data_IF_139425081470
#
_entry.id   IF_139425081470
#
_cell.length_a   1.000
_cell.length_b   1.000
_cell.length_c   1.000
_cell.angle_alpha   90.00
_cell.angle_beta   90.00
_cell.angle_gamma   90.00
#
_symmetry.space_group_name_H-M   'P 1'
#
loop_
_entity.id
_entity.type
_entity.pdbx_description
1 polymer ?
#
# COMPACT_ATOMS: atom_id res chain seq x y z
N UNK A 1 12.84 27.47 0.59
CA UNK A 1 12.59 25.97 0.32
C UNK A 1 11.77 25.26 1.32
N UNK A 2 11.85 25.50 2.60
CA UNK A 2 11.32 24.63 3.37
C UNK A 2 9.82 25.00 3.92
N UNK A 3 9.85 26.28 3.82
CA UNK A 3 8.54 26.93 3.97
C UNK A 3 7.33 26.63 2.99
N UNK A 4 7.98 25.96 1.71
CA UNK A 4 7.06 25.74 0.52
C UNK A 4 7.05 24.35 0.56
N UNK A 5 7.38 23.40 1.49
CA UNK A 5 7.37 22.49 1.64
C UNK A 5 5.95 22.13 2.55
N UNK A 6 6.16 22.99 3.77
CA UNK A 6 5.05 22.83 4.56
C UNK A 6 3.77 23.44 4.31
N UNK A 7 3.91 24.13 3.25
CA UNK A 7 2.71 24.97 2.77
C UNK A 7 2.11 23.79 1.75
N UNK A 8 2.98 22.87 1.16
CA UNK A 8 2.01 21.98 0.28
C UNK A 8 1.98 20.87 0.96
N UNK A 9 2.01 20.42 2.31
CA UNK A 9 1.42 19.34 3.20
C UNK A 9 0.24 19.63 3.78
N UNK A 10 0.48 21.03 4.13
CA UNK A 10 -0.79 21.82 5.03
C UNK A 10 -1.85 22.17 3.96
N UNK A 11 -1.58 22.30 2.90
CA UNK A 11 -2.63 22.81 1.19
C UNK A 11 -3.32 21.18 0.87
N UNK A 12 -2.20 20.10 0.90
CA UNK A 12 -2.72 18.70 0.38
C UNK A 12 -3.75 18.22 1.63
N UNK A 13 -3.04 18.12 3.32
CA UNK A 13 -3.46 17.86 4.23
C UNK A 13 -5.41 18.38 4.27
N UNK A 14 -5.49 19.81 3.86
CA UNK A 14 -6.64 20.51 3.79
C UNK A 14 -8.32 20.14 3.24
N UNK A 15 -7.51 18.90 1.73
CA UNK A 15 -8.06 18.21 0.29
C UNK A 15 -8.16 16.92 0.80
N UNK A 16 -8.94 16.05 1.06
CA UNK A 16 -8.53 14.87 1.85
C UNK A 16 -8.47 13.87 0.24
N UNK A 17 -9.38 14.78 -0.79
CA UNK A 17 -9.83 13.81 -2.08
C UNK A 17 -8.12 13.76 -2.87
N UNK A 18 -7.01 14.57 -2.26
CA UNK A 18 -6.03 13.89 -2.68
C UNK A 18 -5.37 12.64 -2.28
N UNK A 19 -6.17 11.89 -1.06
CA UNK A 19 -4.97 11.29 -0.36
C UNK A 19 -6.00 10.35 0.18
N UNK A 20 -7.53 10.27 0.09
CA UNK A 20 -8.02 9.56 0.80
C UNK A 20 -8.91 8.73 -0.63
N UNK A 21 -9.04 7.39 -0.64
CA UNK A 21 -9.87 6.50 -1.72
C UNK A 21 -11.39 6.83 -1.59
N UNK A 22 -11.47 6.76 -0.29
CA UNK A 22 -13.29 6.95 0.04
C UNK A 22 -13.62 7.92 -0.44
N UNK A 23 -13.04 9.48 -0.17
CA UNK A 23 -13.90 10.42 -0.97
C UNK A 23 -14.20 10.30 -2.58
N UNK A 24 -15.65 10.42 -2.94
CA UNK A 24 -15.71 10.97 -4.25
C UNK A 24 -14.89 11.58 -5.49
N UNK A 25 -14.39 12.38 -5.10
CA UNK A 25 -13.79 13.59 -6.15
C UNK A 25 -12.48 12.75 -6.13
N UNK A 26 -11.99 11.96 -5.70
CA UNK A 26 -10.83 11.10 -5.63
C UNK A 26 -10.51 10.43 -6.71
N UNK A 27 -11.83 10.18 -7.71
CA UNK A 27 -11.92 9.15 -9.05
C UNK A 27 -11.47 10.30 -10.14
N UNK A 28 -11.67 12.04 -9.80
CA UNK A 28 -11.79 13.00 -10.88
C UNK A 28 -10.30 13.51 -11.39
N UNK A 29 -9.92 13.37 -12.47
CA UNK A 29 -8.00 13.78 -12.69
C UNK A 29 -8.69 15.54 -12.33
N UNK A 30 -9.65 15.56 -12.84
CA UNK A 30 -9.77 17.63 -13.13
C UNK A 30 -9.69 17.86 -11.85
N UNK A 31 -10.49 16.99 -10.73
CA UNK A 31 -10.76 17.87 -9.77
C UNK A 31 -8.94 17.62 -8.73
N UNK A 32 -8.54 16.81 -8.80
CA UNK A 32 -6.81 16.69 -8.98
C UNK A 32 -6.09 17.46 -9.43
N UNK A 33 -6.27 18.32 -10.60
CA UNK A 33 -5.55 19.18 -11.14
C UNK A 33 -5.89 20.42 -10.37
N UNK A 34 -7.41 20.51 -10.53
CA UNK A 34 -7.27 22.08 -9.65
C UNK A 34 -7.16 22.41 -8.68
N UNK A 35 -6.86 21.36 -7.27
CA UNK A 35 -6.21 21.29 -6.24
C UNK A 35 -4.82 21.80 -6.02
N UNK A 36 -4.54 21.15 -7.12
CA UNK A 36 -2.78 21.02 -7.03
C UNK A 36 -2.16 22.81 -7.68
N UNK A 37 -3.41 23.16 -8.66
CA UNK A 37 -3.72 24.28 -9.16
C UNK A 37 -3.90 25.56 -7.84
N UNK A 38 -4.77 25.47 -6.96
CA UNK A 38 -4.88 26.12 -5.86
C UNK A 38 -4.19 26.31 -5.00
N UNK A 39 -3.27 25.20 -4.80
CA UNK A 39 -2.11 25.27 -3.86
C UNK A 39 -1.22 26.08 -3.99
N UNK A 40 -0.95 26.41 -5.64
CA UNK A 40 -0.02 26.78 -6.02
C UNK A 40 0.02 28.18 -6.05
N UNK A 41 -1.08 28.67 -6.32
CA UNK A 41 -1.50 29.84 -5.98
C UNK A 41 -1.42 30.30 -4.63
N UNK A 42 -2.21 29.69 -3.72
CA UNK A 42 -1.90 29.91 -2.36
C UNK A 42 -0.19 30.57 -2.48
N UNK A 43 0.81 29.40 -2.73
CA UNK A 43 2.14 29.77 -2.41
C UNK A 43 2.83 30.95 -3.00
N UNK A 44 1.82 31.03 -3.85
CA UNK A 44 2.46 32.92 -5.31
C UNK A 44 2.03 33.75 -4.50
N UNK A 45 0.94 33.30 -3.96
CA UNK A 45 0.41 34.77 -3.36
C UNK A 45 0.76 34.84 -1.66
N UNK A 46 1.59 34.09 -1.13
CA UNK A 46 2.28 34.44 0.08
C UNK A 46 3.66 34.77 -0.47
N UNK A 47 4.10 34.57 -1.55
CA UNK A 47 5.29 34.97 -1.90
C UNK A 47 5.30 36.45 -2.53
N UNK A 48 4.29 37.15 -3.01
CA UNK A 48 4.07 37.99 -3.67
C UNK A 48 3.71 38.96 -2.44
N UNK A 49 2.93 38.01 -0.91
CA UNK A 49 2.77 39.16 0.09
C UNK A 49 4.37 39.56 0.61
N UNK A 50 5.27 38.25 0.57
CA UNK A 50 6.61 38.65 1.23
C UNK A 50 7.43 38.87 0.16
N UNK A 51 6.98 39.84 -0.66
CA UNK A 51 8.34 40.38 -1.54
C UNK A 51 8.89 39.78 -2.23
N UNK A 52 9.08 38.42 -2.41
CA UNK A 52 9.98 37.45 -2.90
C UNK A 52 9.71 37.59 -4.40
N UNK A 53 10.94 37.82 -5.27
CA UNK A 53 11.31 38.01 -6.37
C UNK A 53 11.28 36.29 -6.90
N UNK A 54 10.37 35.17 -6.65
CA UNK A 54 10.47 34.18 -7.35
C UNK A 54 9.80 33.60 -8.30
N UNK A 55 10.19 33.01 -9.14
CA UNK A 55 9.01 32.28 -10.51
C UNK A 55 7.91 31.74 -9.78
N UNK A 56 6.70 31.95 -10.85
CA UNK A 56 5.68 31.48 -10.60
C UNK A 56 5.63 30.15 -10.13
N UNK A 57 5.25 29.33 -9.05
CA UNK A 57 5.25 28.22 -9.22
C UNK A 57 3.74 27.52 -9.81
N UNK A 58 3.92 26.54 -10.48
CA UNK A 58 2.57 25.86 -11.01
C UNK A 58 2.48 24.82 -10.28
N UNK A 59 0.87 24.00 -10.81
CA UNK A 59 0.32 23.28 -10.10
C UNK A 59 0.98 21.82 -10.14
N UNK A 60 1.52 21.49 -11.38
CA UNK A 60 2.50 20.41 -12.13
C UNK A 60 3.56 20.47 -11.00
N UNK A 61 4.44 21.42 -10.44
CA UNK A 61 5.23 21.64 -9.85
C UNK A 61 4.93 20.81 -8.32
N UNK A 62 4.03 21.39 -7.53
CA UNK A 62 3.25 21.31 -6.65
C UNK A 62 3.24 19.72 -6.69
N UNK A 63 2.38 18.98 -7.55
CA UNK A 63 2.29 17.90 -7.70
C UNK A 63 3.46 17.02 -7.81
N UNK A 64 4.30 17.04 -8.50
CA UNK A 64 5.48 16.92 -8.81
C UNK A 64 6.18 16.54 -7.16
N UNK A 65 6.17 17.52 -6.69
CA UNK A 65 6.78 17.75 -5.27
C UNK A 65 5.73 16.85 -4.31
N UNK A 66 4.86 17.01 -4.35
CA UNK A 66 3.70 16.18 -3.67
C UNK A 66 3.89 14.39 -3.44
N UNK A 67 4.29 14.05 -4.62
CA UNK A 67 4.51 12.98 -5.01
C UNK A 67 6.04 12.49 -4.82
N UNK A 68 7.22 13.32 -4.18
CA UNK A 68 8.25 13.03 -4.33
C UNK A 68 8.16 12.81 -2.71
N UNK A 69 7.28 13.84 -1.82
CA UNK A 69 7.35 13.60 -0.20
C UNK A 69 6.61 12.86 -0.02
N UNK A 70 5.76 12.37 -0.80
CA UNK A 70 4.95 11.26 -0.37
C UNK A 70 5.44 9.42 -0.40
N UNK A 71 6.66 9.39 -1.51
CA UNK A 71 7.44 8.26 -1.80
C UNK A 71 8.56 8.36 -0.88
N UNK A 72 9.11 9.65 -0.41
CA UNK A 72 9.85 9.62 0.91
C UNK A 72 9.56 9.03 2.15
N UNK A 73 8.51 9.71 1.89
CA UNK A 73 7.51 9.47 3.47
C UNK A 73 7.35 7.59 3.32
N UNK A 74 6.37 7.17 2.37
CA UNK A 74 6.47 5.42 2.31
C UNK A 74 8.03 4.91 2.97
N UNK A 75 8.56 4.90 2.08
CA UNK A 75 10.01 4.66 2.45
C UNK A 75 10.58 4.76 3.85
N UNK A 76 10.62 6.05 4.40
CA UNK A 76 11.29 6.16 5.83
C UNK A 76 9.58 5.32 6.69
N UNK A 77 8.19 5.71 6.28
CA UNK A 77 7.81 4.59 7.48
C UNK A 77 7.52 3.20 6.88
N UNK A 78 8.27 2.72 6.16
CA UNK A 78 8.72 1.31 5.55
C UNK A 78 9.44 0.57 6.40
N UNK A 79 10.81 1.15 6.31
CA UNK A 79 12.10 1.21 7.17
C UNK A 79 11.82 1.25 8.19
N UNK A 80 11.22 2.08 9.15
CA UNK A 80 10.50 2.02 10.41
C UNK A 80 9.73 0.63 10.81
N UNK A 81 8.85 0.25 9.75
CA UNK A 81 8.07 -0.81 10.38
C UNK A 81 8.91 -1.96 10.31
N UNK A 82 9.72 -2.32 9.02
CA UNK A 82 10.96 -3.32 9.13
C UNK A 82 11.79 -3.68 9.80
N UNK A 83 11.96 -2.42 11.32
CA UNK A 83 13.38 -3.07 11.91
C UNK A 83 13.60 -3.92 12.58
N UNK A 84 14.19 -4.73 12.33
CA UNK A 84 14.26 -6.43 13.47
C UNK A 84 15.12 -5.71 14.55
N UNK A 85 14.29 -6.39 15.45
CA UNK A 85 14.96 -5.89 16.78
C UNK A 85 16.52 -6.12 17.03
N UNK A 86 17.09 -5.29 17.27
CA UNK A 86 18.81 -5.39 17.75
C UNK A 86 19.90 -4.75 16.74
N UNK A 87 19.07 -4.24 15.29
CA UNK A 87 19.72 -3.51 14.35
C UNK A 87 20.23 -2.52 14.78
N UNK A 88 21.35 -1.63 15.29
CA UNK A 88 21.33 0.53 15.62
C UNK A 88 21.32 0.59 14.23
N UNK A 89 19.99 1.54 14.56
CA UNK A 89 19.48 2.53 14.18
C UNK A 89 20.41 3.64 13.69
N UNK A 90 21.24 3.89 12.82
CA UNK A 90 21.15 5.46 12.47
C UNK A 90 19.70 5.74 11.56
N UNK A 91 19.16 6.20 13.10
CA UNK A 91 17.65 7.07 12.47
C UNK A 91 18.04 8.30 11.43
N UNK A 92 17.80 8.58 10.33
CA UNK A 92 17.38 9.27 9.37
C UNK A 92 16.16 9.79 9.48
N UNK A 93 15.41 10.53 10.63
CA UNK A 93 14.13 11.02 10.61
C UNK A 93 13.83 11.54 9.58
N UNK A 94 13.18 11.18 8.63
CA UNK A 94 12.53 12.28 7.90
C UNK A 94 11.48 13.16 8.06
N UNK A 95 12.02 14.46 7.77
CA UNK A 95 12.18 15.47 8.51
C UNK A 95 10.36 16.26 9.00
N UNK A 96 9.58 15.83 7.97
CA UNK A 96 8.04 16.11 7.80
C UNK A 96 7.33 14.93 8.16
N UNK A 97 7.55 14.12 9.28
CA UNK A 97 6.86 12.74 9.51
C UNK A 97 5.69 13.17 10.42
N UNK A 98 5.79 13.95 11.30
CA UNK A 98 4.55 14.38 12.05
C UNK A 98 3.77 15.35 11.12
N UNK A 99 3.55 15.90 10.22
CA UNK A 99 3.44 16.39 9.72
C UNK A 99 2.74 15.67 8.45
N UNK A 100 3.02 14.73 8.50
CA UNK A 100 2.80 13.47 7.12
C UNK A 100 2.10 12.32 7.54
N UNK A 101 1.70 12.40 8.95
CA UNK A 101 1.40 11.13 10.14
C UNK A 101 0.05 11.18 9.62
N UNK A 102 -0.56 12.19 9.12
CA UNK A 102 -2.12 12.11 8.72
C UNK A 102 -2.56 10.71 7.59
N UNK A 103 -1.52 10.77 6.76
CA UNK A 103 -1.54 9.66 5.73
C UNK A 103 -1.24 8.35 6.04
N UNK A 104 -1.12 8.06 7.56
CA UNK A 104 -0.64 6.33 7.90
C UNK A 104 -1.82 5.45 7.69
N UNK A 105 -2.88 5.72 8.11
CA UNK A 105 -4.46 5.21 8.11
C UNK A 105 -4.43 4.81 6.46
N UNK A 106 -4.05 5.91 5.43
CA UNK A 106 -4.49 5.35 3.96
C UNK A 106 -3.38 5.03 3.45
N UNK A 107 -2.55 4.92 3.85
CA UNK A 107 -1.02 4.33 3.50
C UNK A 107 -1.93 2.67 3.45
N UNK A 108 -2.43 2.17 4.17
CA UNK A 108 -2.23 0.68 4.66
C UNK A 108 -3.43 0.14 3.81
N UNK A 109 -2.90 0.12 2.84
CA UNK A 109 -3.17 -0.62 1.23
C UNK A 109 -3.07 -2.01 1.95
N UNK A 110 -3.77 -2.97 1.88
CA UNK A 110 -3.74 -4.43 2.28
C UNK A 110 -2.98 -4.90 3.88
N UNK A 111 -4.17 -5.69 4.55
CA UNK A 111 -3.06 -6.08 5.43
C UNK A 111 -2.15 -7.27 4.75
N UNK A 112 -1.40 -6.73 4.77
CA UNK A 112 0.23 -8.52 4.50
C UNK A 112 -0.17 -8.86 5.39
N UNK A 113 -0.61 -10.40 4.89
CA UNK A 113 -0.58 -11.03 5.77
C UNK A 113 0.93 -11.33 6.65
N UNK A 114 1.18 -10.49 7.05
CA UNK A 114 2.55 -10.75 7.97
C UNK A 114 2.41 -10.49 9.21
N UNK A 115 1.25 -9.98 9.38
CA UNK A 115 0.85 -9.97 11.07
C UNK A 115 0.14 -11.46 11.52
N UNK A 116 0.57 -12.29 10.95
CA UNK A 116 -0.39 -13.99 10.85
C UNK A 116 0.96 -14.24 12.00
N UNK A 117 2.14 -13.46 12.46
CA UNK A 117 2.81 -14.39 13.25
C UNK A 117 2.32 -14.25 14.50
N UNK A 118 1.29 -13.73 14.47
CA UNK A 118 0.58 -13.80 16.13
C UNK A 118 -0.72 -14.20 16.22
N UNK A 119 -1.30 -15.78 15.23
CA UNK A 119 -2.20 -16.40 15.05
C UNK A 119 -1.32 -17.64 14.81
N UNK A 120 -0.88 -18.32 15.90
CA UNK A 120 -0.28 -19.88 15.50
C UNK A 120 0.79 -19.69 15.06
N UNK A 121 2.09 -20.05 15.56
CA UNK A 121 3.49 -20.51 14.83
C UNK A 121 2.88 -21.70 14.00
N UNK A 122 2.70 -21.01 13.21
CA UNK A 122 2.64 -22.26 11.40
C UNK A 122 4.24 -22.16 11.29
N UNK A 123 4.95 -22.82 12.37
CA UNK A 123 6.11 -23.33 11.57
C UNK A 123 6.01 -24.94 10.76
N UNK A 124 4.81 -24.96 10.05
CA UNK A 124 4.64 -25.80 9.11
C UNK A 124 4.42 -24.89 8.03
N UNK A 125 5.90 -25.54 6.89
CA UNK A 125 5.85 -25.01 5.89
C UNK A 125 5.31 -24.90 5.26
N UNK A 126 4.66 -23.56 4.69
CA UNK A 126 3.50 -23.06 3.72
C UNK A 126 3.50 -23.61 2.49
N UNK A 127 4.27 -24.58 2.26
CA UNK A 127 4.15 -24.89 0.90
C UNK A 127 3.42 -26.22 1.41
N UNK A 128 3.48 -27.08 2.27
CA UNK A 128 2.88 -28.39 3.12
C UNK A 128 0.98 -27.66 2.50
N UNK A 129 0.90 -26.19 3.12
CA UNK A 129 -0.41 -25.86 3.08
C UNK A 129 -1.42 -25.71 2.00
N UNK A 130 -0.87 -25.87 0.95
CA UNK A 130 -1.59 -26.13 -0.40
C UNK A 130 -1.76 -27.23 -0.42
N UNK A 131 -1.45 -28.64 0.22
CA UNK A 131 -2.08 -29.89 0.00
C UNK A 131 -3.54 -29.90 1.13
N UNK A 132 -3.90 -29.43 2.18
CA UNK A 132 -4.64 -29.30 2.88
C UNK A 132 -5.77 -28.40 2.04
N UNK A 133 -6.09 -27.95 0.72
CA UNK A 133 -7.11 -27.38 0.09
C UNK A 133 -7.44 -28.44 -0.72
N UNK A 134 -8.87 -28.62 -0.76
CA UNK A 134 -9.85 -29.87 -1.70
C UNK A 134 -9.89 -29.35 -2.81
N UNK A 135 -9.68 -29.88 -3.82
CA UNK A 135 -10.25 -29.59 -4.73
C UNK A 135 -11.60 -30.01 -5.28
N UNK A 136 -12.15 -29.19 -5.85
CA UNK A 136 -13.43 -29.71 -6.87
C UNK A 136 -13.14 -30.76 -7.61
N UNK A 137 -14.59 -31.81 -7.39
CA UNK A 137 -14.12 -33.29 -8.14
C UNK A 137 -14.24 -32.58 -9.46
N UNK A 138 -14.86 -31.45 -10.25
CA UNK A 138 -15.10 -31.25 -11.34
C UNK A 138 -13.84 -30.44 -11.84
N UNK A 139 -12.98 -30.11 -11.33
CA UNK A 139 -11.76 -29.56 -11.59
C UNK A 139 -10.84 -30.50 -11.24
N UNK A 140 -10.59 -31.71 -10.79
CA UNK A 140 -9.66 -32.50 -11.27
C UNK A 140 -9.23 -32.89 -12.34
N UNK A 141 -9.78 -33.16 -13.00
CA UNK A 141 -9.84 -33.35 -14.62
C UNK A 141 -8.85 -32.66 -15.32
N UNK A 142 -9.12 -31.01 -14.58
CA UNK A 142 -7.47 -30.29 -15.07
C UNK A 142 -6.56 -29.99 -15.06
N UNK A 143 -6.31 -30.84 -14.08
CA UNK A 143 -5.02 -30.57 -12.90
C UNK A 143 -4.24 -32.16 -13.18
N UNK A 144 -5.13 -33.09 -14.60
CA UNK A 144 -4.13 -34.17 -14.91
C UNK A 144 -2.99 -34.13 -15.36
N UNK A 145 -1.88 -35.52 -15.33
CA UNK A 145 -0.80 -35.35 -15.90
C UNK A 145 -0.06 -36.67 -16.04
N UNK A 146 0.40 -36.90 -16.66
CA UNK A 146 1.29 -38.24 -17.23
C UNK A 146 2.40 -38.75 -16.93
N UNK A 147 2.49 -39.92 -16.44
CA UNK A 147 3.86 -40.52 -16.04
C UNK A 147 3.87 -42.08 -16.86
N UNK A 148 5.41 -41.98 -17.18
CA UNK A 148 5.49 -43.35 -17.82
C UNK A 148 4.53 -44.79 -17.35
N UNK A 149 3.81 -45.07 -16.15
CA UNK A 149 2.65 -45.48 -15.54
C UNK A 149 1.62 -45.56 -15.56
N UNK A 150 1.08 -44.46 -15.87
CA UNK A 150 -0.48 -43.59 -16.15
C UNK A 150 -0.52 -42.39 -16.21
N UNK A 151 -2.05 -41.91 -16.40
CA UNK A 151 -2.88 -40.59 -16.28
C UNK A 151 -2.83 -40.71 -14.71
N UNK A 152 -2.71 -39.75 -14.18
CA UNK A 152 -2.80 -39.20 -12.62
C UNK A 152 -3.76 -37.72 -12.47
N UNK A 153 -4.32 -37.54 -11.72
CA UNK A 153 -5.08 -36.33 -11.53
C UNK A 153 -5.00 -35.98 -9.92
N UNK A 154 -4.42 -34.69 -9.82
CA UNK A 154 -4.61 -34.03 -8.47
C UNK A 154 -5.73 -33.70 -7.26
N UNK A 155 -5.65 -34.23 -6.02
CA UNK A 155 -7.25 -34.66 -5.39
C UNK A 155 -7.04 -33.08 -4.49
N UNK A 156 -6.00 -32.66 -4.36
CA UNK A 156 -5.92 -31.25 -3.49
C UNK A 156 -4.88 -30.39 -4.22
N UNK A 157 -4.90 -29.17 -3.63
CA UNK A 157 -4.39 -28.40 -5.14
C UNK A 157 -2.76 -27.92 -5.28
N UNK A 158 -2.59 -28.63 -6.10
CA UNK A 158 -1.26 -28.21 -6.24
C UNK A 158 -0.40 -27.36 -6.19
N UNK A 159 1.15 -27.33 -6.20
CA UNK A 159 2.05 -26.73 -6.45
C UNK A 159 2.03 -25.66 -8.36
N UNK A 160 2.38 -24.55 -8.58
CA UNK A 160 2.71 -24.40 -9.64
C UNK A 160 1.65 -24.16 -10.84
N UNK A 161 0.39 -24.21 -10.54
CA UNK A 161 -0.85 -23.96 -11.00
C UNK A 161 -0.76 -22.21 -10.71
N UNK A 162 -1.03 -21.20 -12.03
CA UNK A 162 -0.87 -19.99 -11.84
C UNK A 162 -2.28 -19.38 -11.04
N UNK A 163 -2.93 -20.29 -10.11
CA UNK A 163 -4.28 -19.65 -9.53
C UNK A 163 -3.83 -20.70 -8.19
N UNK A 164 -2.67 -21.37 -8.08
CA UNK A 164 -3.10 -21.79 -6.63
C UNK A 164 -2.61 -20.50 -5.53
N UNK A 165 -2.02 -19.79 -5.76
CA UNK A 165 -2.05 -18.77 -4.80
C UNK A 165 -2.53 -17.78 -4.14
N UNK A 166 -3.56 -17.66 -5.43
CA UNK A 166 -4.80 -16.79 -5.14
C UNK A 166 -6.14 -18.05 -4.47
N UNK A 167 -6.26 -18.93 -4.87
CA UNK A 167 -7.14 -19.33 -3.90
C UNK A 167 -6.65 -19.99 -2.65
N UNK A 168 -5.68 -20.00 -2.45
CA UNK A 168 -4.65 -20.27 -1.28
C UNK A 168 -4.69 -19.21 -0.29
N UNK A 169 -4.80 -18.01 -0.48
CA UNK A 169 -5.50 -16.74 0.11
C UNK A 169 -6.34 -16.33 0.20
N UNK A 170 -7.44 -16.88 -0.16
CA UNK A 170 -8.81 -16.64 -0.20
C UNK A 170 -9.46 -17.92 0.87
N UNK A 171 -8.79 -19.13 0.65
CA UNK A 171 -9.19 -20.08 1.88
C UNK A 171 -8.77 -19.45 3.20
N UNK A 172 -7.67 -19.14 3.63
CA UNK A 172 -6.88 -18.65 4.75
C UNK A 172 -7.76 -17.10 5.01
N UNK A 173 -8.41 -15.95 3.92
CA UNK A 173 -9.03 -14.93 4.56
C UNK A 173 -10.55 -15.52 5.12
N UNK A 174 -11.06 -16.57 4.65
CA UNK A 174 -12.69 -16.88 4.82
C UNK A 174 -12.34 -17.50 6.36
N UNK A 175 -11.36 -18.48 6.55
CA UNK A 175 -11.03 -18.73 7.78
C UNK A 175 -10.79 -17.99 9.15
N UNK A 176 -9.79 -16.53 8.51
CA UNK A 176 -9.90 -15.86 9.41
C UNK A 176 -11.01 -14.81 9.77
N UNK A 177 -11.99 -14.46 8.80
CA UNK A 177 -13.64 -13.54 9.18
C UNK A 177 -14.23 -14.85 9.82
N UNK A 178 -14.21 -16.27 9.58
CA UNK A 178 -14.95 -16.64 10.26
C UNK A 178 -14.24 -16.85 11.95
N UNK A 179 -13.04 -16.45 12.17
CA UNK A 179 -12.60 -16.54 13.58
C UNK A 179 -12.48 -14.72 14.28
N UNK A 180 -12.99 -14.34 13.36
CA UNK A 180 -13.15 -12.40 13.77
C UNK A 180 -14.55 -12.55 14.36
N UNK A 181 -15.85 -13.13 13.72
CA UNK A 181 -17.12 -12.84 14.18
C UNK A 181 -17.49 -13.69 15.45
N UNK A 182 -16.63 -13.29 16.76
CA UNK A 182 -16.92 -13.78 18.14
C UNK A 182 -17.31 -12.03 18.65
#
# INVERSE_FOLDING_TARGET
>A
MEKNIEMIIYGVQARPYLYSKHEEMYKSPSDKENAYKAIADEINDHHIAMGSNVEAITGKVVQSCWNQLLNDFKESYNEQKNQKSGAGSTRIKFPYYEEMSFLIPHLQQRPVLSSLAAVRSFDDDINSAFWSIPLRIEDRKKTGFVTQEGHYQWTCLPFGLKTSPAIFQHSELIVLEDLLDF
#
